data_IF_759901210246
#
_entry.id   IF_759901210246
#
_cell.length_a   1.000
_cell.length_b   1.000
_cell.length_c   1.000
_cell.angle_alpha   90.00
_cell.angle_beta   90.00
_cell.angle_gamma   90.00
#
_symmetry.space_group_name_H-M   'P 1'
#
loop_
_entity.id
_entity.type
_entity.pdbx_description
1 polymer ?
#
# COMPACT_ATOMS: atom_id res chain seq x y z
N UNK A 1 11.59 9.18 0.35
CA UNK A 1 11.55 7.26 0.88
C UNK A 1 10.28 7.52 1.66
N UNK A 2 10.52 7.71 3.09
CA UNK A 2 9.79 7.78 3.90
C UNK A 2 8.56 8.49 4.06
N UNK A 3 8.66 9.62 3.65
CA UNK A 3 7.85 10.77 3.70
C UNK A 3 6.76 10.10 2.57
N UNK A 4 7.19 9.91 1.13
CA UNK A 4 6.24 9.06 0.50
C UNK A 4 5.27 7.68 0.41
N UNK A 5 6.15 6.92 1.68
CA UNK A 5 5.71 5.28 2.12
C UNK A 5 4.37 5.88 2.77
N UNK A 6 4.60 6.90 3.87
CA UNK A 6 3.45 7.45 4.93
C UNK A 6 2.35 8.07 4.24
N UNK A 7 2.11 8.61 3.35
CA UNK A 7 1.56 9.34 2.21
C UNK A 7 0.80 8.38 1.68
N UNK A 8 1.32 7.54 0.45
CA UNK A 8 0.76 6.59 -0.08
C UNK A 8 -0.22 5.54 1.16
N UNK A 9 0.66 5.76 2.50
CA UNK A 9 -0.22 4.34 3.60
C UNK A 9 -1.29 5.08 3.91
N UNK A 10 -1.71 6.54 4.16
CA UNK A 10 -2.46 7.49 4.51
C UNK A 10 -3.83 7.55 3.31
N UNK A 11 -3.40 7.82 1.94
CA UNK A 11 -4.20 7.86 0.86
C UNK A 11 -5.18 6.01 0.59
N UNK A 12 -4.35 5.12 0.55
CA UNK A 12 -4.67 4.07 0.92
C UNK A 12 -6.07 3.68 1.60
N UNK A 13 -5.51 3.97 3.28
CA UNK A 13 -5.98 3.93 4.58
C UNK A 13 -7.32 5.01 4.02
N UNK A 14 -7.37 5.95 3.94
CA UNK A 14 -8.89 6.79 3.39
C UNK A 14 -9.57 6.24 2.55
N UNK A 15 -9.33 5.51 1.20
CA UNK A 15 -10.07 5.24 0.40
C UNK A 15 -10.79 3.75 0.94
N UNK A 16 -10.11 3.13 1.98
CA UNK A 16 -10.41 1.86 2.60
C UNK A 16 -11.95 2.07 3.53
N UNK A 17 -11.35 3.17 4.15
CA UNK A 17 -12.08 3.79 5.39
C UNK A 17 -13.87 4.34 4.84
N UNK A 18 -13.96 4.19 3.89
CA UNK A 18 -15.52 4.15 3.25
C UNK A 18 -15.92 5.44 3.93
N UNK A 19 -15.18 6.62 4.03
CA UNK A 19 -15.59 7.87 4.63
C UNK A 19 -15.26 8.95 3.52
N UNK A 20 -16.61 9.24 2.71
CA UNK A 20 -16.35 10.18 2.01
C UNK A 20 -15.96 11.62 2.17
N UNK A 21 -15.64 12.09 3.79
CA UNK A 21 -15.37 12.70 4.21
C UNK A 21 -13.88 13.14 3.99
N UNK A 22 -13.25 12.47 3.88
CA UNK A 22 -12.07 12.46 4.06
C UNK A 22 -10.99 12.44 2.34
N UNK A 23 -12.23 12.20 1.42
CA UNK A 23 -11.72 11.64 -0.04
C UNK A 23 -12.14 12.92 -1.26
N UNK A 24 -12.56 13.92 -1.04
CA UNK A 24 -12.48 15.13 -1.12
C UNK A 24 -11.13 16.03 -1.39
N UNK A 25 -9.75 15.72 -0.74
CA UNK A 25 -8.74 15.76 -0.71
C UNK A 25 -7.38 15.06 -1.28
N UNK A 26 -8.07 14.23 -1.95
CA UNK A 26 -6.94 12.80 -2.51
C UNK A 26 -7.59 12.97 -4.36
N UNK A 27 -6.26 13.66 -4.86
CA UNK A 27 -6.45 13.70 -6.13
C UNK A 27 -5.86 12.51 -6.98
N UNK A 28 -5.97 12.47 -8.26
CA UNK A 28 -5.62 11.70 -9.11
C UNK A 28 -4.29 11.24 -9.01
N UNK A 29 -3.57 12.46 -9.25
CA UNK A 29 -1.70 12.12 -8.75
C UNK A 29 -1.75 11.98 -7.41
N UNK A 30 -2.35 11.91 -6.02
CA UNK A 30 -1.78 11.04 -5.54
C UNK A 30 -2.15 9.62 -5.31
N UNK A 31 -3.47 9.23 -5.81
CA UNK A 31 -3.60 7.78 -6.12
C UNK A 31 -2.75 7.33 -6.92
N UNK A 32 -1.84 8.10 -7.78
CA UNK A 32 -0.93 7.32 -9.21
C UNK A 32 0.19 6.98 -7.79
N UNK A 33 0.66 8.31 -7.18
CA UNK A 33 1.91 8.03 -6.57
C UNK A 33 1.88 6.98 -5.33
N UNK A 34 0.76 7.00 -4.56
CA UNK A 34 0.78 5.77 -3.96
C UNK A 34 0.81 4.19 -4.25
N UNK A 35 0.03 4.60 -5.68
CA UNK A 35 0.16 3.11 -6.29
C UNK A 35 1.82 2.80 -6.40
N UNK A 36 2.26 3.48 -7.23
CA UNK A 36 3.55 3.11 -7.20
C UNK A 36 4.55 3.13 -6.15
N UNK A 37 4.10 3.62 -5.11
CA UNK A 37 5.18 3.61 -4.19
C UNK A 37 4.96 2.22 -3.20
N UNK A 38 3.43 2.03 -2.82
CA UNK A 38 2.64 0.84 -2.70
C UNK A 38 3.79 -0.47 -3.07
N UNK A 39 3.58 -0.19 -4.60
CA UNK A 39 4.47 -1.04 -5.41
C UNK A 39 5.70 -1.35 -4.70
N UNK A 40 6.50 -0.37 -4.67
CA UNK A 40 7.95 -0.65 -4.17
C UNK A 40 8.36 -0.91 -2.50
N UNK A 41 7.45 -0.79 -2.08
CA UNK A 41 6.77 -1.29 -0.96
C UNK A 41 6.78 -2.87 -0.73
N UNK A 42 6.47 -3.33 -1.51
CA UNK A 42 6.05 -4.55 -1.74
C UNK A 42 7.24 -5.45 -2.46
N UNK A 43 7.43 -4.82 -3.66
CA UNK A 43 9.26 -5.73 -3.93
C UNK A 43 10.29 -5.14 -3.08
N UNK A 44 10.33 -4.29 -2.11
CA UNK A 44 11.43 -4.58 -0.60
C UNK A 44 10.95 -5.21 0.20
N UNK A 45 9.78 -5.05 0.69
CA UNK A 45 8.89 -6.74 1.56
C UNK A 45 9.40 -7.70 0.96
N UNK A 46 9.11 -8.20 -0.30
CA UNK A 46 9.41 -9.66 -0.64
C UNK A 46 11.03 -9.76 -0.60
N UNK A 47 12.12 -9.22 -0.57
CA UNK A 47 13.18 -8.95 -1.18
C UNK A 47 13.48 -8.99 0.76
N UNK A 48 13.21 -8.47 1.52
CA UNK A 48 13.25 -8.63 2.80
C UNK A 48 12.37 -10.11 3.41
N UNK A 49 11.56 -10.70 3.07
CA UNK A 49 10.94 -11.62 3.73
C UNK A 49 12.26 -12.93 3.19
N UNK A 50 12.62 -12.73 1.78
CA UNK A 50 13.29 -13.90 1.40
C UNK A 50 14.58 -14.31 2.77
N UNK A 51 15.46 -13.11 3.23
CA UNK A 51 16.49 -13.44 4.40
C UNK A 51 16.14 -14.09 5.74
N UNK A 52 14.85 -14.35 5.84
CA UNK A 52 14.04 -14.87 6.74
C UNK A 52 13.30 -16.31 7.04
N UNK A 53 13.78 -17.28 7.30
CA UNK A 53 13.52 -18.71 7.35
C UNK A 53 11.80 -18.55 7.64
N UNK A 54 11.22 -20.03 6.95
CA UNK A 54 9.96 -19.97 7.49
C UNK A 54 9.69 -20.39 8.41
N UNK A 55 8.91 -20.33 9.62
CA UNK A 55 8.50 -20.33 10.72
C UNK A 55 9.02 -19.62 12.11
N UNK A 56 9.59 -18.51 11.51
CA UNK A 56 10.37 -17.56 12.68
C UNK A 56 9.31 -16.21 12.84
N UNK A 57 9.05 -14.87 13.48
CA UNK A 57 8.18 -14.09 13.38
C UNK A 57 8.49 -13.32 12.37
N UNK A 58 10.06 -12.79 12.19
CA UNK A 58 10.50 -12.19 11.01
C UNK A 58 9.47 -12.08 9.86
N UNK A 59 9.75 -13.95 9.31
CA UNK A 59 9.22 -13.97 7.76
C UNK A 59 7.77 -14.09 8.67
N UNK A 60 6.86 -14.82 9.42
CA UNK A 60 5.46 -14.49 9.34
C UNK A 60 5.30 -12.63 9.54
N UNK A 61 5.71 -12.15 10.08
CA UNK A 61 5.78 -10.15 9.80
C UNK A 61 5.67 -9.62 8.96
N UNK A 62 6.65 -10.46 7.74
CA UNK A 62 6.78 -9.95 6.33
C UNK A 62 5.58 -10.22 5.41
N UNK A 63 5.22 -12.08 5.70
CA UNK A 63 4.18 -12.24 4.58
C UNK A 63 2.98 -11.42 5.39
N UNK A 64 2.44 -11.11 6.45
CA UNK A 64 1.39 -10.52 6.72
C UNK A 64 1.37 -8.60 6.49
N UNK A 65 2.84 -8.37 6.44
CA UNK A 65 3.01 -6.81 5.57
C UNK A 65 2.82 -6.83 3.88
N UNK A 66 3.14 -8.15 3.88
CA UNK A 66 2.77 -8.16 2.03
C UNK A 66 1.17 -8.48 2.12
N UNK A 67 0.66 -9.19 2.34
CA UNK A 67 -0.63 -9.28 2.11
C UNK A 67 -1.62 -8.03 2.72
N UNK A 68 -0.98 -7.05 3.16
CA UNK A 68 -1.66 -5.87 3.74
C UNK A 68 -1.33 -4.87 2.80
N UNK A 69 -0.34 -4.95 2.51
CA UNK A 69 0.14 -4.23 1.00
C UNK A 69 -0.63 -4.28 -0.41
N UNK A 70 -0.67 -5.54 -0.77
CA UNK A 70 -1.22 -5.95 -1.64
C UNK A 70 -3.10 -5.48 -1.65
N UNK A 71 -3.12 -5.48 -0.30
CA UNK A 71 -5.08 -5.26 -0.53
C UNK A 71 -4.74 -4.09 -0.83
N UNK A 72 -3.83 -2.99 -0.07
CA UNK A 72 -3.92 -1.69 -0.42
C UNK A 72 -3.88 -1.13 -1.92
N UNK A 73 -2.66 -2.06 -2.48
CA UNK A 73 -2.93 -1.90 -4.01
C UNK A 73 -4.31 -2.10 -4.79
N UNK A 74 -4.80 -3.13 -4.24
CA UNK A 74 -5.83 -3.52 -4.82
C UNK A 74 -7.00 -2.37 -4.99
N UNK A 75 -7.20 -1.61 -3.57
CA UNK A 75 -7.84 -0.44 -3.47
C UNK A 75 -7.53 0.69 -4.26
N UNK A 76 -6.38 0.88 -4.62
CA UNK A 76 -6.11 1.81 -5.22
C UNK A 76 -5.59 1.88 -6.94
N UNK A 77 -5.99 0.60 -7.41
CA UNK A 77 -5.87 0.13 -8.44
C UNK A 77 -7.84 0.62 -8.76
N UNK A 78 -8.29 -0.55 -8.23
CA UNK A 78 -9.82 -0.28 -8.58
C UNK A 78 -10.54 1.30 -8.29
N UNK A 79 -9.47 2.29 -7.47
CA UNK A 79 -9.92 4.20 -7.44
C UNK A 79 -9.46 4.51 -8.88
N UNK A 80 -8.22 4.33 -8.88
CA UNK A 80 -7.68 4.39 -9.96
C UNK A 80 -8.51 4.18 -11.60
N UNK A 81 -9.24 3.19 -11.67
CA UNK A 81 -9.62 3.11 -13.14
C UNK A 81 -11.08 3.12 -12.53
N UNK A 82 -12.08 3.69 -11.84
CA UNK A 82 -12.86 4.39 -11.69
C UNK A 82 -12.49 6.28 -12.11
N UNK A 83 -11.54 6.66 -12.49
CA UNK A 83 -11.45 8.15 -12.80
C UNK A 83 -10.66 7.75 -14.20
N UNK A 84 -10.13 6.67 -14.89
CA UNK A 84 -9.42 7.00 -16.44
C UNK A 84 -10.65 7.02 -16.89
#
# INVERSE_FOLDING_TARGET
MLQNNLKALYVASSLMQNDASQLESVTQEDIQEAFCAIGSMIDKTQKAQTKFAPGISQHTLLKNRLKALQIAKAYLAAFRDKIA
#
